data_IF_921100882192
#
_entry.id   IF_921100882192
#
_cell.length_a   1.000
_cell.length_b   1.000
_cell.length_c   1.000
_cell.angle_alpha   90.00
_cell.angle_beta   90.00
_cell.angle_gamma   90.00
#
_symmetry.space_group_name_H-M   'P 1'
#
loop_
_entity.id
_entity.type
_entity.pdbx_description
1 polymer ?
#
# COMPACT_ATOMS: atom_id res chain seq x y z
N UNK A 1 34.98 -16.67 28.46
CA UNK A 1 33.92 -15.56 28.09
C UNK A 1 33.72 -15.50 26.94
N UNK A 2 32.94 -16.38 26.22
CA UNK A 2 32.13 -16.04 25.16
C UNK A 2 31.12 -14.72 24.68
N UNK A 3 31.30 -13.61 24.02
CA UNK A 3 30.55 -12.40 23.56
C UNK A 3 29.68 -13.07 22.94
N UNK A 4 28.38 -13.27 23.29
CA UNK A 4 27.40 -13.49 21.97
C UNK A 4 27.20 -12.38 21.05
N UNK A 5 27.42 -12.10 19.92
CA UNK A 5 27.04 -10.86 19.23
C UNK A 5 25.49 -11.06 19.00
N UNK A 6 24.71 -10.01 19.16
CA UNK A 6 22.95 -10.42 18.79
C UNK A 6 22.80 -9.63 18.03
N UNK A 7 23.27 -10.25 16.23
CA UNK A 7 22.80 -10.29 15.11
C UNK A 7 21.25 -10.03 14.84
N UNK A 8 20.64 -8.50 15.50
CA UNK A 8 19.30 -8.49 14.67
C UNK A 8 19.31 -8.19 13.42
N UNK A 9 19.42 -9.17 12.21
CA UNK A 9 18.96 -9.09 11.39
C UNK A 9 18.00 -7.88 11.14
N UNK A 10 17.42 -6.93 10.77
CA UNK A 10 16.37 -6.39 10.65
C UNK A 10 16.20 -6.74 9.21
N UNK A 11 15.64 -7.41 8.86
CA UNK A 11 15.35 -8.02 7.11
C UNK A 11 14.07 -6.93 7.17
N UNK A 12 14.83 -5.99 6.08
CA UNK A 12 13.30 -5.06 5.39
C UNK A 12 12.71 -6.56 4.79
N UNK A 13 11.37 -6.16 4.65
CA UNK A 13 10.31 -7.38 3.99
C UNK A 13 10.26 -7.66 3.05
N UNK A 14 11.42 -8.86 2.84
CA UNK A 14 11.03 -9.65 1.65
C UNK A 14 9.88 -10.58 1.70
N UNK A 15 9.12 -10.24 0.76
CA UNK A 15 8.19 -11.23 0.89
C UNK A 15 8.04 -12.53 0.12
N UNK A 16 8.42 -13.37 0.24
CA UNK A 16 9.01 -14.38 -0.66
C UNK A 16 7.49 -14.63 -1.51
N UNK A 17 8.26 -14.72 -2.85
CA UNK A 17 6.60 -15.14 -3.62
C UNK A 17 6.80 -16.37 -3.49
N UNK A 18 5.43 -16.28 -2.72
CA UNK A 18 4.21 -17.58 -2.69
C UNK A 18 3.95 -18.40 -4.28
N UNK A 19 4.82 -18.68 -5.10
CA UNK A 19 4.08 -19.40 -5.76
C UNK A 19 3.04 -20.51 -5.42
N UNK A 20 1.94 -19.87 -5.14
CA UNK A 20 0.97 -20.96 -4.87
C UNK A 20 -0.24 -20.83 -6.36
N UNK A 21 -0.39 -21.68 -6.85
CA UNK A 21 -1.33 -21.48 -7.92
C UNK A 21 -2.62 -21.37 -7.63
N UNK A 22 -2.88 -19.99 -7.24
CA UNK A 22 -4.18 -19.21 -6.96
C UNK A 22 -5.10 -19.51 -8.34
N UNK A 23 -5.40 -20.89 -8.04
CA UNK A 23 -6.52 -20.68 -9.17
C UNK A 23 -8.12 -20.28 -8.72
N UNK A 24 -7.70 -18.77 -8.69
CA UNK A 24 -8.65 -17.64 -8.45
C UNK A 24 -10.09 -17.76 -9.39
N UNK A 25 -10.78 -18.64 -9.12
CA UNK A 25 -12.23 -18.79 -9.89
C UNK A 25 -12.76 -17.54 -9.01
N UNK A 26 -12.57 -16.00 -10.03
CA UNK A 26 -13.34 -15.00 -10.12
C UNK A 26 -14.64 -15.17 -10.47
N UNK A 27 -15.34 -14.99 -9.44
CA UNK A 27 -17.07 -14.72 -10.90
C UNK A 27 -16.52 -13.51 -11.34
N UNK A 28 -16.07 -13.11 -12.41
CA UNK A 28 -16.09 -11.59 -12.63
C UNK A 28 -17.66 -10.99 -12.60
N UNK A 29 -18.25 -10.60 -12.05
CA UNK A 29 -19.91 -9.95 -12.05
C UNK A 29 -19.19 -8.98 -12.98
N UNK A 30 -20.11 -8.89 -13.88
CA UNK A 30 -19.82 -7.62 -15.18
C UNK A 30 -20.39 -6.36 -14.49
N UNK A 31 -19.76 -5.46 -13.71
CA UNK A 31 -20.28 -4.05 -14.21
C UNK A 31 -20.48 -3.43 -15.16
N UNK A 32 -22.21 -3.29 -14.66
CA UNK A 32 -23.11 -2.87 -15.91
C UNK A 32 -22.68 -1.15 -16.00
N UNK A 33 -21.75 -0.62 -16.61
CA UNK A 33 -21.86 0.67 -17.14
C UNK A 33 -22.50 1.73 -18.37
N UNK A 34 -23.00 2.63 -18.03
CA UNK A 34 -23.96 3.12 -19.63
C UNK A 34 -23.24 2.82 -21.03
N UNK A 35 -23.94 2.64 -21.89
CA UNK A 35 -23.18 2.09 -23.33
C UNK A 35 -22.34 3.96 -23.64
N UNK A 36 -21.24 4.15 -23.70
CA UNK A 36 -20.36 5.14 -24.66
C UNK A 36 -20.20 4.20 -25.85
N UNK A 37 -20.87 5.54 -26.49
CA UNK A 37 -20.89 4.85 -28.22
C UNK A 37 -19.51 5.17 -28.92
N UNK A 38 -18.18 5.38 -28.50
CA UNK A 38 -17.25 6.04 -29.14
C UNK A 38 -16.21 4.90 -29.11
N UNK A 39 -15.43 3.57 -29.52
CA UNK A 39 -14.85 3.29 -30.09
C UNK A 39 -13.47 3.64 -29.78
N UNK A 40 -12.62 3.43 -28.47
CA UNK A 40 -11.45 4.21 -28.62
C UNK A 40 -10.39 3.01 -28.91
N UNK A 41 -10.09 3.30 -29.74
CA UNK A 41 -8.63 2.35 -30.21
C UNK A 41 -7.48 1.70 -29.54
N UNK A 42 -7.19 0.59 -29.71
CA UNK A 42 -5.86 0.12 -28.69
C UNK A 42 -4.65 0.91 -28.79
N UNK A 43 -4.43 1.70 -29.82
CA UNK A 43 -3.19 2.11 -30.15
C UNK A 43 -3.41 3.73 -28.98
N UNK A 44 -4.88 3.80 -28.99
CA UNK A 44 -4.60 5.29 -28.43
C UNK A 44 -4.28 4.95 -27.08
N UNK A 45 -4.65 4.24 -26.06
CA UNK A 45 -4.60 4.03 -25.19
C UNK A 45 -3.32 3.45 -24.74
N UNK A 46 -3.02 2.46 -25.06
CA UNK A 46 -0.96 2.08 -25.56
C UNK A 46 -0.14 3.65 -25.75
N UNK A 47 -0.65 4.56 -26.52
CA UNK A 47 0.02 6.06 -26.56
C UNK A 47 -0.28 6.88 -25.24
N UNK A 48 -1.24 7.15 -24.62
CA UNK A 48 -1.69 7.43 -23.38
C UNK A 48 -0.45 7.17 -22.18
N UNK A 49 -0.35 5.83 -22.30
CA UNK A 49 0.24 5.05 -21.44
C UNK A 49 1.32 5.02 -21.18
N UNK A 50 2.12 5.14 -22.86
CA UNK A 50 3.46 5.28 -23.43
C UNK A 50 4.01 6.71 -22.81
N UNK A 51 3.09 7.36 -22.87
CA UNK A 51 3.53 8.93 -22.10
C UNK A 51 3.56 9.52 -20.93
N UNK A 52 3.29 8.51 -19.75
CA UNK A 52 3.04 8.81 -18.14
C UNK A 52 4.65 8.52 -18.17
N UNK A 53 4.81 9.05 -16.97
CA UNK A 53 5.93 8.92 -16.39
C UNK A 53 5.83 7.35 -15.55
N UNK A 54 6.92 6.28 -15.16
CA UNK A 54 6.64 5.53 -14.80
C UNK A 54 5.01 4.56 -13.61
N UNK A 55 5.03 3.95 -13.95
CA UNK A 55 3.74 3.29 -12.61
C UNK A 55 2.91 4.92 -12.09
N UNK A 56 2.87 5.62 -13.16
CA UNK A 56 1.99 7.07 -12.78
C UNK A 56 0.97 7.51 -13.62
N UNK A 57 -0.07 6.88 -13.53
CA UNK A 57 -1.48 7.10 -14.49
C UNK A 57 -1.57 8.96 -14.57
N UNK A 58 -1.42 9.32 -15.48
CA UNK A 58 -1.57 10.78 -15.54
C UNK A 58 -3.22 10.75 -15.45
N UNK A 59 -3.56 12.55 -16.11
CA UNK A 59 -4.71 12.51 -16.70
C UNK A 59 -5.33 12.42 -18.05
N UNK A 60 -4.55 12.04 -18.53
CA UNK A 60 -4.18 11.18 -19.63
C UNK A 60 -5.26 9.91 -19.80
N UNK A 61 -4.69 9.37 -18.91
CA UNK A 61 -5.13 7.34 -18.76
C UNK A 61 -6.36 7.22 -17.76
N UNK A 62 -6.65 8.40 -16.41
CA UNK A 62 -7.65 8.53 -16.04
C UNK A 62 -9.06 8.86 -16.52
N UNK A 63 -9.36 9.43 -17.61
CA UNK A 63 -10.30 10.26 -18.52
C UNK A 63 -11.02 9.28 -19.32
N UNK A 64 -10.33 8.33 -20.20
CA UNK A 64 -10.80 7.45 -20.57
C UNK A 64 -12.24 6.97 -20.24
N UNK A 65 -13.41 7.05 -21.06
CA UNK A 65 -14.85 6.05 -21.21
C UNK A 65 -14.51 4.93 -20.14
N UNK A 66 -15.75 4.52 -19.47
CA UNK A 66 -15.53 3.41 -18.71
C UNK A 66 -15.66 2.20 -19.54
N UNK A 67 -16.18 1.82 -20.89
CA UNK A 67 -15.48 0.73 -21.33
C UNK A 67 -14.22 0.68 -21.68
N UNK A 68 -13.38 1.54 -21.72
CA UNK A 68 -12.26 1.62 -22.13
C UNK A 68 -11.69 0.76 -20.92
N UNK A 69 -12.04 1.04 -19.81
CA UNK A 69 -11.46 0.44 -18.14
C UNK A 69 -12.11 -1.05 -18.84
N UNK A 70 -13.21 -1.30 -18.64
CA UNK A 70 -13.48 -2.63 -18.86
C UNK A 70 -13.17 -3.71 -19.84
N UNK A 71 -12.53 -3.06 -20.99
CA UNK A 71 -11.46 -3.41 -22.06
C UNK A 71 -10.96 -3.80 -21.85
N UNK A 72 -9.58 -3.04 -20.88
CA UNK A 72 -8.17 -3.15 -21.22
C UNK A 72 -7.95 -3.10 -19.71
N UNK A 73 -8.82 -3.57 -18.78
CA UNK A 73 -8.25 -3.45 -17.16
C UNK A 73 -6.94 -4.03 -16.67
N UNK A 74 -6.76 -5.46 -17.35
CA UNK A 74 -5.50 -5.79 -17.54
C UNK A 74 -4.10 -4.97 -17.83
N UNK A 75 -4.60 -4.37 -18.85
CA UNK A 75 -3.21 -3.23 -19.03
C UNK A 75 -3.16 -2.31 -18.12
N UNK A 76 -3.85 -1.87 -17.80
CA UNK A 76 -3.98 -0.70 -17.28
C UNK A 76 -3.38 -1.73 -15.24
N UNK A 77 -3.79 -2.93 -14.74
CA UNK A 77 -3.34 -3.26 -13.76
C UNK A 77 -1.77 -3.53 -13.91
N UNK A 78 -1.38 -4.23 -15.21
CA UNK A 78 0.35 -4.40 -15.84
C UNK A 78 1.12 -3.16 -15.34
N UNK A 79 0.23 -1.53 -16.39
CA UNK A 79 1.38 -1.12 -16.30
C UNK A 79 1.62 0.02 -14.85
N UNK A 80 0.45 -0.30 -14.53
CA UNK A 80 0.66 0.77 -13.04
C UNK A 80 0.05 0.13 -11.78
N UNK A 81 0.65 -1.72 -11.80
CA UNK A 81 0.61 -2.16 -10.70
C UNK A 81 -0.53 -2.19 -10.02
N UNK A 82 -1.41 -2.35 -10.28
CA UNK A 82 -2.85 -2.39 -9.41
C UNK A 82 -3.60 -3.50 -9.75
N UNK A 83 -4.14 -3.77 -8.75
CA UNK A 83 -5.28 -5.31 -8.65
C UNK A 83 -6.51 -5.18 -7.73
N UNK A 84 -7.33 -5.86 -7.87
CA UNK A 84 -8.56 -5.70 -6.84
C UNK A 84 -8.41 -6.40 -6.05
N UNK A 85 -7.46 -5.98 -5.31
CA UNK A 85 -7.03 -6.46 -3.60
C UNK A 85 -8.15 -6.49 -2.66
N UNK A 86 -9.28 -5.52 -2.65
CA UNK A 86 -11.08 -5.82 -1.79
C UNK A 86 -11.40 -6.76 -2.18
N UNK A 87 -12.41 -7.55 -1.53
CA UNK A 87 -13.71 -7.88 -1.74
C UNK A 87 -14.32 -7.07 -2.35
N UNK A 88 -15.60 -7.32 -3.37
CA UNK A 88 -16.44 -6.88 -4.00
C UNK A 88 -18.03 -6.25 -2.91
N UNK A 89 -17.87 -5.39 -2.96
CA UNK A 89 -18.61 -4.77 -2.03
C UNK A 89 -18.38 -3.91 -0.42
N UNK A 90 -16.91 -4.21 -0.34
CA UNK A 90 -15.92 -3.51 0.38
C UNK A 90 -15.98 -1.68 0.75
N UNK A 91 -15.75 -1.32 -0.98
CA UNK A 91 -16.17 -0.08 -1.17
C UNK A 91 -17.57 0.45 -1.47
N UNK A 92 -18.53 0.52 -1.03
CA UNK A 92 -19.80 0.57 -1.51
C UNK A 92 -19.51 2.32 -2.00
N UNK A 93 -20.40 2.96 -3.24
CA UNK A 93 -20.02 3.87 -3.62
C UNK A 93 -19.01 4.86 -3.33
N UNK A 94 -17.72 4.43 -3.50
CA UNK A 94 -16.05 4.65 -3.11
C UNK A 94 -16.12 4.81 -1.75
N UNK A 95 -16.88 4.28 -0.88
CA UNK A 95 -16.39 4.29 0.24
C UNK A 95 -16.65 3.21 2.03
N UNK A 96 -15.25 2.68 2.20
CA UNK A 96 -15.39 2.02 2.94
C UNK A 96 -15.40 2.24 4.67
N UNK A 97 -15.50 1.03 5.41
CA UNK A 97 -16.52 1.73 7.02
C UNK A 97 -15.14 0.73 7.68
N UNK A 98 -13.80 1.87 8.42
CA UNK A 98 -13.21 1.13 9.16
C UNK A 98 -13.45 0.46 10.71
N UNK A 99 -13.66 -0.72 11.18
CA UNK A 99 -13.46 -0.09 12.42
C UNK A 99 -12.35 -1.08 13.13
N UNK A 100 -12.08 -0.45 14.08
CA UNK A 100 -10.37 -0.64 14.74
C UNK A 100 -10.68 -1.09 16.74
N UNK A 101 -10.48 -2.21 17.12
CA UNK A 101 -11.45 -2.73 18.30
C UNK A 101 -9.48 -2.57 19.28
N UNK A 102 -8.78 -2.39 18.60
CA UNK A 102 -8.16 -2.18 19.77
C UNK A 102 -7.72 -0.68 19.76
N UNK A 103 -7.27 -0.29 20.90
CA UNK A 103 -7.47 1.21 21.08
C UNK A 103 -5.79 1.97 21.12
N UNK A 104 -4.78 1.05 20.68
CA UNK A 104 -3.59 1.53 20.42
C UNK A 104 -3.07 1.65 18.82
N UNK A 105 -4.03 0.97 18.26
CA UNK A 105 -4.25 1.44 16.91
C UNK A 105 -4.88 2.29 16.41
N UNK A 106 -5.94 3.26 17.02
CA UNK A 106 -6.89 4.03 17.00
C UNK A 106 -6.43 5.30 16.13
N UNK A 107 -5.83 6.02 16.91
CA UNK A 107 -4.88 7.31 16.49
C UNK A 107 -4.73 6.77 15.36
N UNK A 108 -3.26 6.12 14.77
CA UNK A 108 -2.60 5.69 13.89
C UNK A 108 -3.78 5.46 12.53
N UNK A 109 -4.74 4.75 12.73
CA UNK A 109 -5.26 4.02 11.75
C UNK A 109 -6.08 5.28 10.78
N UNK A 110 -6.64 6.31 11.66
CA UNK A 110 -7.33 7.25 11.89
C UNK A 110 -6.42 8.86 10.88
N UNK A 111 -5.47 8.73 11.31
CA UNK A 111 -4.23 9.48 10.60
C UNK A 111 -4.56 8.99 9.11
N UNK A 112 -4.06 7.75 9.28
CA UNK A 112 -3.83 6.77 7.71
C UNK A 112 -5.31 6.99 6.75
N UNK A 113 -6.07 6.88 7.43
CA UNK A 113 -8.10 7.51 6.77
C UNK A 113 -7.58 8.80 6.23
N UNK A 114 -7.19 9.87 7.04
CA UNK A 114 -7.87 11.03 6.73
C UNK A 114 -6.26 11.37 5.64
N UNK A 115 -5.15 10.88 5.69
CA UNK A 115 -4.51 10.84 5.04
C UNK A 115 -4.53 10.58 3.39
N UNK A 116 -5.20 9.62 3.15
CA UNK A 116 -5.70 8.90 1.72
C UNK A 116 -7.06 9.90 1.92
N UNK A 117 -8.16 10.21 2.45
CA UNK A 117 -9.16 11.01 2.32
C UNK A 117 -8.89 12.29 1.68
N UNK A 118 -7.66 13.05 2.26
CA UNK A 118 -7.45 14.49 2.10
C UNK A 118 -6.47 14.37 0.58
N UNK A 119 -5.74 13.33 -0.07
CA UNK A 119 -5.04 13.51 -1.39
C UNK A 119 -6.10 13.30 -2.45
N UNK A 120 -7.10 12.32 -2.00
CA UNK A 120 -8.04 11.77 -2.74
C UNK A 120 -9.20 12.78 -2.96
N UNK A 121 -9.49 14.01 -1.99
CA UNK A 121 -10.49 14.69 -1.97
C UNK A 121 -11.86 14.12 -1.74
N UNK A 122 -11.65 13.04 -1.28
CA UNK A 122 -13.10 12.19 -1.03
C UNK A 122 -13.21 11.18 0.18
N UNK A 123 -14.20 11.15 0.88
CA UNK A 123 -14.38 10.55 2.06
C UNK A 123 -14.25 8.97 1.55
N UNK A 124 -13.03 8.78 0.85
CA UNK A 124 -13.09 6.63 0.99
C UNK A 124 -12.82 5.94 1.98
N UNK A 125 -12.56 6.68 3.25
CA UNK A 125 -12.91 6.03 4.18
C UNK A 125 -13.86 6.43 5.35
N UNK A 126 -14.37 6.16 5.77
CA UNK A 126 -15.09 6.41 7.40
C UNK A 126 -14.85 5.55 8.41
N UNK A 127 -15.26 5.93 9.40
CA UNK A 127 -15.06 5.48 10.75
C UNK A 127 -16.50 4.38 10.47
N UNK A 128 -16.27 2.78 11.23
CA UNK A 128 -17.09 2.28 11.11
C UNK A 128 -17.09 1.52 12.73
N UNK A 129 -17.99 0.90 13.11
CA UNK A 129 -18.68 0.28 14.15
C UNK A 129 -18.50 -1.28 14.46
N UNK A 130 -17.82 -2.03 15.46
CA UNK A 130 -18.03 -3.52 15.56
C UNK A 130 -19.29 -4.04 14.67
N UNK A 131 -20.70 -3.27 14.93
CA UNK A 131 -21.67 -3.81 14.50
C UNK A 131 -22.15 -3.34 12.53
N UNK A 132 -20.91 -2.34 12.01
CA UNK A 132 -21.39 -1.74 10.63
C UNK A 132 -20.27 -1.22 10.67
N UNK A 133 -19.19 -2.13 9.39
CA UNK A 133 -17.84 -1.92 8.94
C UNK A 133 -17.74 -3.03 7.68
N UNK A 134 -16.37 -2.53 7.21
CA UNK A 134 -16.30 -3.07 5.83
C UNK A 134 -14.74 -3.60 5.66
N UNK A 135 -13.97 -3.01 6.62
CA UNK A 135 -12.90 -3.10 6.70
C UNK A 135 -12.64 -3.23 8.73
N UNK A 136 -11.20 -4.49 8.80
CA UNK A 136 -11.22 -4.25 10.38
C UNK A 136 -9.89 -4.12 10.51
N UNK A 137 -9.25 -3.39 11.66
CA UNK A 137 -7.71 -3.34 11.95
C UNK A 137 -7.14 -4.02 13.16
N UNK A 138 -6.70 -4.96 12.91
CA UNK A 138 -5.92 -5.63 14.79
C UNK A 138 -4.64 -5.68 14.60
N UNK A 139 -4.25 -6.61 15.12
CA UNK A 139 -2.93 -7.23 15.57
C UNK A 139 -2.76 -8.72 15.06
N UNK A 140 -1.98 -9.08 14.44
CA UNK A 140 -0.97 -10.49 14.32
C UNK A 140 -0.15 -10.50 14.71
N UNK A 141 0.42 -11.98 14.89
CA UNK A 141 1.37 -12.53 15.11
C UNK A 141 2.08 -12.89 13.48
N UNK A 142 3.36 -12.18 13.41
CA UNK A 142 4.03 -12.55 11.62
C UNK A 142 5.22 -13.35 11.61
N UNK A 143 5.62 -13.30 13.04
CA UNK A 143 7.16 -13.41 13.56
C UNK A 143 7.61 -12.51 13.26
N UNK A 144 9.44 -12.53 13.65
CA UNK A 144 10.63 -11.81 13.34
C UNK A 144 11.39 -12.11 12.43
N UNK A 145 10.80 -13.78 11.57
CA UNK A 145 11.94 -13.63 10.43
C UNK A 145 11.92 -13.40 9.36
N UNK A 146 12.50 -14.04 8.29
CA UNK A 146 12.53 -14.39 6.73
C UNK A 146 10.89 -14.64 6.22
N UNK A 147 9.88 -13.23 6.01
CA UNK A 147 8.64 -13.76 5.54
C UNK A 147 7.47 -12.96 6.59
N UNK A 148 8.37 -12.13 7.39
CA UNK A 148 7.66 -11.06 8.24
C UNK A 148 7.33 -10.05 7.47
N UNK A 149 6.15 -9.11 8.16
CA UNK A 149 5.89 -8.03 7.77
C UNK A 149 5.74 -7.19 8.34
N UNK A 150 6.00 -5.68 8.55
CA UNK A 150 5.10 -4.76 9.34
C UNK A 150 3.47 -4.71 9.32
N UNK A 151 2.87 -4.51 8.21
CA UNK A 151 1.34 -4.38 8.11
C UNK A 151 1.10 -5.04 6.90
N UNK A 152 0.03 -5.94 6.87
CA UNK A 152 -1.10 -6.80 6.05
C UNK A 152 -2.16 -6.58 6.12
N UNK A 153 -2.52 -6.51 4.25
CA UNK A 153 -3.98 -6.32 4.32
C UNK A 153 -4.20 -7.24 3.54
N UNK A 154 -5.67 -7.90 3.74
CA UNK A 154 -5.91 -8.91 3.37
C UNK A 154 -7.17 -9.54 2.93
N UNK A 155 -7.85 -9.50 2.43
CA UNK A 155 -9.65 -9.93 2.23
C UNK A 155 -10.38 -8.70 3.34
N UNK A 156 -9.68 -7.62 3.08
CA UNK A 156 -10.65 -7.06 3.72
C UNK A 156 -10.24 -6.77 5.52
N UNK A 157 -8.94 -7.32 5.95
CA UNK A 157 -8.67 -6.96 7.05
C UNK A 157 -7.42 -6.31 6.98
N UNK A 158 -6.92 -5.70 7.68
CA UNK A 158 -5.34 -4.79 8.00
C UNK A 158 -4.87 -5.62 9.37
N UNK A 159 -3.80 -5.98 9.13
CA UNK A 159 -3.40 -6.72 10.41
C UNK A 159 -1.91 -5.73 10.40
N UNK A 160 -1.25 -5.38 11.74
CA UNK A 160 0.21 -4.94 12.28
C UNK A 160 0.71 -5.74 13.09
N UNK A 161 2.20 -6.28 13.11
CA UNK A 161 3.13 -7.37 13.55
C UNK A 161 2.83 -6.79 14.79
N UNK A 162 2.41 -7.54 15.72
CA UNK A 162 2.69 -7.06 17.37
C UNK A 162 3.92 -7.16 17.76
N UNK A 163 4.86 -8.26 16.92
CA UNK A 163 5.97 -8.51 17.37
C UNK A 163 7.48 -7.02 17.24
N UNK A 164 7.18 -6.51 16.21
CA UNK A 164 7.51 -5.23 15.75
C UNK A 164 6.88 -4.07 16.69
N UNK A 165 5.79 -4.17 16.38
CA UNK A 165 4.35 -2.47 17.37
C UNK A 165 5.81 -2.20 18.44
N UNK A 166 5.46 -2.97 19.44
CA UNK A 166 5.96 -2.53 20.87
C UNK A 166 7.59 -2.87 21.15
N UNK A 167 8.36 -3.23 19.95
CA UNK A 167 9.54 -3.01 19.61
C UNK A 167 10.57 -2.05 19.67
N UNK A 168 10.92 -1.76 20.53
CA UNK A 168 11.68 -0.58 20.49
C UNK A 168 12.63 -0.33 19.84
N UNK A 169 13.77 -1.62 19.72
CA UNK A 169 14.80 -1.72 18.97
C UNK A 169 14.32 -2.27 17.21
N UNK A 170 13.33 -2.37 16.67
CA UNK A 170 12.48 -2.21 15.64
C UNK A 170 12.78 -1.10 14.61
N UNK A 171 12.53 -0.10 14.93
CA UNK A 171 12.56 1.41 14.16
C UNK A 171 13.73 1.52 13.88
N UNK A 172 15.16 1.50 15.06
CA UNK A 172 16.19 1.65 14.88
C UNK A 172 17.03 0.81 13.43
N UNK A 173 16.66 -0.65 13.74
CA UNK A 173 16.80 -1.15 12.75
C UNK A 173 16.58 -1.40 11.50
N UNK A 174 15.34 -0.88 10.79
CA UNK A 174 14.16 -0.69 9.99
C UNK A 174 15.20 0.68 9.15
N UNK A 175 15.39 1.62 9.83
CA UNK A 175 15.36 3.00 9.69
C UNK A 175 16.94 2.96 8.94
N UNK A 176 17.96 2.03 9.51
CA UNK A 176 19.32 1.63 9.17
C UNK A 176 19.16 0.87 7.78
N UNK A 177 18.04 0.41 7.89
CA UNK A 177 18.01 -0.62 6.70
C UNK A 177 17.71 -0.14 5.48
N UNK A 178 16.69 0.92 5.72
CA UNK A 178 16.24 1.40 4.56
C UNK A 178 17.10 2.75 4.14
N UNK A 179 17.33 3.17 4.87
CA UNK A 179 18.44 4.17 4.79
C UNK A 179 19.81 4.89 4.61
N UNK A 180 20.52 3.39 4.76
CA UNK A 180 21.57 3.17 5.14
C UNK A 180 22.41 3.69 6.27
N UNK A 181 21.59 4.53 7.04
CA UNK A 181 22.10 5.44 8.28
C UNK A 181 21.36 5.17 9.14
N UNK A 182 22.20 5.05 10.52
CA UNK A 182 21.58 4.92 11.38
C UNK A 182 20.27 6.06 12.18
N UNK A 183 19.83 6.09 12.84
CA UNK A 183 18.73 7.17 13.50
C UNK A 183 20.06 8.10 14.25
N UNK A 184 18.97 9.40 13.93
CA UNK A 184 19.61 10.54 14.52
C UNK A 184 19.90 10.38 16.10
N UNK A 185 21.24 10.86 16.24
CA UNK A 185 21.19 10.72 17.70
C UNK A 185 20.22 11.06 19.09
N UNK A 186 19.68 12.48 18.52
CA UNK A 186 18.45 12.69 19.50
C UNK A 186 17.07 11.51 19.35
N UNK A 187 17.06 10.96 18.45
CA UNK A 187 16.63 9.82 18.21
C UNK A 187 16.51 8.10 18.49
N UNK A 188 17.83 8.10 19.33
CA UNK A 188 17.91 6.48 19.60
C UNK A 188 17.73 5.98 21.22
N UNK A 189 17.15 7.46 21.36
CA UNK A 189 16.43 6.96 22.82
C UNK A 189 14.71 6.58 22.94
N UNK A 190 14.52 5.35 23.01
CA UNK A 190 12.76 5.42 23.16
C UNK A 190 12.32 5.95 23.82
N UNK A 191 12.34 6.91 25.05
CA UNK A 191 11.55 7.87 25.46
C UNK A 191 11.99 9.05 25.21
N UNK A 192 12.56 9.73 23.99
CA UNK A 192 12.45 10.54 23.41
C UNK A 192 11.62 10.86 22.74
N UNK A 193 11.33 12.58 22.69
CA UNK A 193 10.05 12.73 21.78
C UNK A 193 10.34 12.95 20.57
N UNK A 194 11.48 13.21 19.89
CA UNK A 194 11.84 12.45 18.60
C UNK A 194 12.05 11.35 18.14
N UNK A 195 12.03 10.02 18.97
CA UNK A 195 11.62 8.86 18.71
C UNK A 195 10.09 8.34 18.88
N UNK A 196 9.91 9.17 19.83
CA UNK A 196 8.16 8.84 19.92
C UNK A 196 7.46 9.13 18.95
N UNK A 197 7.96 10.50 18.20
CA UNK A 197 7.18 11.35 16.77
C UNK A 197 7.67 10.47 15.66
N UNK A 198 8.82 9.91 15.39
CA UNK A 198 9.21 9.12 13.84
C UNK A 198 8.71 8.03 14.03
N UNK A 199 8.62 7.18 15.37
CA UNK A 199 8.05 5.96 15.87
C UNK A 199 6.56 5.95 15.77
N UNK A 200 5.72 7.20 15.68
CA UNK A 200 4.37 7.55 15.11
C UNK A 200 4.53 7.49 13.84
N UNK A 201 4.81 8.50 13.80
CA UNK A 201 4.66 8.50 12.17
C UNK A 201 5.46 7.73 11.42
N UNK A 202 5.98 6.24 11.47
CA UNK A 202 6.14 5.15 10.90
C UNK A 202 5.21 4.12 11.40
N UNK A 203 4.37 3.89 12.10
CA UNK A 203 3.13 3.24 12.16
C UNK A 203 1.74 3.73 11.62
N UNK A 204 2.09 5.07 11.15
CA UNK A 204 0.84 5.89 9.96
C UNK A 204 1.19 5.47 8.81
N UNK A 205 2.80 5.14 8.75
CA UNK A 205 2.88 5.24 7.56
C UNK A 205 2.53 4.10 6.92
N UNK A 206 3.36 2.81 7.95
CA UNK A 206 2.50 1.15 7.48
C UNK A 206 1.18 1.40 7.55
N UNK A 207 0.28 1.63 8.61
CA UNK A 207 -1.67 1.91 8.19
C UNK A 207 -2.00 2.41 7.08
N UNK A 208 -0.93 3.74 6.21
CA UNK A 208 -0.89 4.23 5.23
C UNK A 208 -1.19 3.37 3.41
N UNK A 209 -0.15 2.50 3.80
CA UNK A 209 0.74 1.59 3.15
C UNK A 209 -0.50 0.48 2.88
N UNK A 210 -0.77 0.42 3.95
CA UNK A 210 -1.79 -0.86 3.88
C UNK A 210 -3.22 -0.70 3.63
N UNK A 211 -3.81 0.45 3.69
CA UNK A 211 -5.00 0.65 3.11
C UNK A 211 -4.91 1.47 1.63
N UNK A 212 -3.62 1.67 1.08
CA UNK A 212 -3.45 1.85 -0.56
C UNK A 212 -3.14 0.24 -0.66
N UNK A 213 -3.10 -0.44 -0.12
CA UNK A 213 -3.74 -2.13 -0.58
C UNK A 213 -5.17 -2.18 -0.95
N UNK A 214 -5.50 -1.89 0.53
CA UNK A 214 -7.28 -1.72 0.45
C UNK A 214 -7.67 -0.83 -1.18
N UNK A 215 -6.96 0.15 -1.69
CA UNK A 215 -7.29 1.01 -2.18
C UNK A 215 -7.21 0.78 -3.80
N UNK A 216 -6.26 -0.82 -4.16
CA UNK A 216 -5.98 -1.73 -4.99
C UNK A 216 -4.65 -1.38 -5.39
N UNK A 217 -3.83 -0.72 -5.00
CA UNK A 217 -2.29 -0.35 -5.10
C UNK A 217 -1.29 -1.74 -4.71
N UNK A 218 -0.62 -2.15 -5.68
CA UNK A 218 0.57 -3.23 -5.37
C UNK A 218 1.54 -2.16 -5.02
N UNK A 219 3.11 -3.04 -4.84
CA UNK A 219 4.11 -2.54 -4.56
C UNK A 219 4.73 -1.74 -5.88
N UNK A 220 5.69 -0.44 -5.29
CA UNK A 220 6.49 0.17 -6.55
C UNK A 220 7.97 0.31 -5.99
N UNK A 221 8.55 0.35 -6.65
CA UNK A 221 10.29 -0.07 -6.14
C UNK A 221 10.56 1.43 -5.58
N UNK A 222 9.50 2.16 -5.65
CA UNK A 222 10.38 3.51 -5.31
C UNK A 222 10.17 4.17 -3.65
N UNK A 223 11.48 4.65 -2.96
CA UNK A 223 11.05 4.92 -1.67
C UNK A 223 10.55 6.56 -1.24
N UNK A 224 10.27 6.82 -2.14
CA UNK A 224 9.32 8.28 -1.63
C UNK A 224 7.61 8.21 -2.00
N UNK A 225 7.47 6.57 -2.54
CA UNK A 225 6.18 6.19 -2.86
C UNK A 225 5.70 5.29 -1.79
N UNK A 226 4.66 5.90 -1.12
CA UNK A 226 4.23 5.14 0.46
C UNK A 226 4.01 3.64 0.15
N UNK A 227 3.54 2.83 -1.09
CA UNK A 227 3.58 1.86 -1.73
C UNK A 227 5.09 1.27 -1.73
N UNK A 228 5.82 1.74 -1.41
CA UNK A 228 7.50 1.10 -1.91
C UNK A 228 7.48 -0.18 -0.93
N UNK A 229 8.08 -0.88 -1.51
CA UNK A 229 8.95 -2.45 -1.18
C UNK A 229 10.23 -2.66 -1.73
N UNK A 230 11.22 -2.87 -0.90
CA UNK A 230 12.87 -3.56 -1.40
C UNK A 230 13.12 -4.52 -2.65
N UNK A 231 11.74 -5.28 -2.61
CA UNK A 231 11.43 -6.22 -3.65
C UNK A 231 10.37 -6.27 -4.42
N UNK A 232 10.18 -7.10 -5.49
CA UNK A 232 8.53 -7.57 -6.06
C UNK A 232 9.06 -8.43 -7.22
N UNK A 233 8.30 -9.57 -6.97
CA UNK A 233 8.09 -10.25 -8.16
C UNK A 233 7.50 -10.21 -9.08
N UNK A 234 7.59 -10.07 -10.36
CA UNK A 234 6.31 -10.09 -11.03
C UNK A 234 5.55 -10.89 -11.27
N UNK A 235 4.58 -10.96 -10.41
CA UNK A 235 3.36 -11.29 -10.11
C UNK A 235 2.65 -10.96 -11.71
N UNK A 236 1.18 -11.92 -12.34
CA UNK A 236 0.98 -11.49 -13.71
C UNK A 236 0.47 -10.71 -14.13
N UNK A 237 0.31 -9.52 -13.34
CA UNK A 237 -0.21 -8.01 -13.33
C UNK A 237 0.81 -7.09 -12.54
N UNK A 238 1.90 -7.47 -12.72
CA UNK A 238 3.10 -6.57 -12.41
C UNK A 238 3.92 -6.55 -13.51
N UNK A 239 4.07 -4.97 -13.64
CA UNK A 239 5.19 -4.44 -14.82
C UNK A 239 6.52 -4.74 -15.35
N UNK A 240 6.61 -5.13 -14.37
CA UNK A 240 8.31 -5.70 -14.08
C UNK A 240 8.62 -6.10 -12.87
N UNK A 241 9.36 -7.09 -12.41
CA UNK A 241 10.19 -7.41 -11.07
C UNK A 241 11.09 -6.36 -11.07
N UNK A 242 11.28 -6.04 -9.34
CA UNK A 242 13.01 -5.74 -8.43
C UNK A 242 13.48 -6.42 -7.78
N UNK A 243 14.79 -6.17 -7.70
CA UNK A 243 15.23 -6.61 -6.73
C UNK A 243 15.73 -5.61 -5.51
N UNK A 244 15.53 -4.71 -5.52
CA UNK A 244 16.36 -3.14 -4.59
C UNK A 244 15.28 -2.13 -4.71
N UNK A 245 15.10 -1.60 -3.48
CA UNK A 245 14.31 0.11 -3.63
C UNK A 245 15.39 0.71 -4.91
N UNK A 246 14.78 1.77 -5.51
CA UNK A 246 14.92 3.38 -6.40
C UNK A 246 14.96 4.08 -5.24
N UNK A 247 16.50 4.34 -4.96
CA UNK A 247 15.63 5.17 -3.71
C UNK A 247 16.04 6.61 -4.53
N UNK A 248 15.04 7.38 -4.84
CA UNK A 248 14.86 8.77 -5.24
C UNK A 248 15.83 10.08 -4.65
N UNK A 249 15.49 10.06 -3.13
CA UNK A 249 16.36 11.02 -2.85
C UNK A 249 16.26 10.14 -1.29
N UNK A 250 16.09 11.16 0.06
CA UNK A 250 16.37 11.00 1.55
C UNK A 250 14.76 11.31 1.69
N UNK A 251 13.51 11.17 1.03
CA UNK A 251 12.19 11.71 1.13
C UNK A 251 11.99 10.17 1.49
N UNK A 252 11.87 9.25 1.96
CA UNK A 252 11.63 8.15 2.63
C UNK A 252 10.27 8.18 2.67
N UNK A 253 9.40 7.88 2.16
CA UNK A 253 7.75 7.97 2.29
C UNK A 253 7.42 7.53 3.78
N UNK A 254 7.69 6.29 3.94
CA UNK A 254 7.27 5.17 5.29
C UNK A 254 7.67 6.14 6.59
N UNK A 255 9.28 7.44 6.55
CA UNK A 255 9.42 7.70 7.58
C UNK A 255 8.81 9.86 7.82
N UNK A 256 7.66 9.68 6.66
CA UNK A 256 7.20 10.59 6.38
C UNK A 256 5.70 10.44 6.80
N UNK A 257 5.17 9.72 6.41
CA UNK A 257 3.61 9.35 6.26
C UNK A 257 2.94 9.96 4.69
N UNK A 258 3.92 10.25 3.76
CA UNK A 258 3.73 10.99 2.34
C UNK A 258 3.27 10.01 1.81
N UNK A 259 1.82 10.68 0.78
CA UNK A 259 1.52 10.03 0.09
C UNK A 259 2.69 10.67 -1.34
N UNK A 260 2.79 9.65 -2.32
CA UNK A 260 3.27 10.71 -3.57
C UNK A 260 2.45 10.88 -5.08
N UNK A 261 2.69 11.31 -5.84
CA UNK A 261 2.02 12.20 -6.73
C UNK A 261 1.54 10.62 -7.73
N UNK A 262 2.42 9.66 -7.74
CA UNK A 262 2.47 8.43 -8.19
C UNK A 262 1.07 7.79 -7.14
N UNK A 263 1.01 7.64 -6.45
CA UNK A 263 0.41 6.44 -4.97
C UNK A 263 -1.16 7.33 -5.09
N UNK A 264 -1.31 8.73 -5.19
CA UNK A 264 -2.59 10.03 -5.69
C UNK A 264 -3.11 9.01 -6.75
N UNK A 265 -2.75 8.95 -7.49
CA UNK A 265 -2.67 8.62 -9.16
C UNK A 265 -3.13 7.27 -9.48
N UNK A 266 -2.52 6.58 -9.19
CA UNK A 266 -2.86 4.71 -9.28
C UNK A 266 -4.37 4.84 -8.42
N UNK A 267 -4.33 5.58 -7.35
CA UNK A 267 -5.21 4.99 -6.37
C UNK A 267 -6.78 5.85 -7.07
N UNK A 268 -6.30 6.87 -7.61
CA UNK A 268 -7.64 7.77 -8.86
C UNK A 268 -8.25 6.38 -9.64
N UNK A 269 -6.79 6.03 -10.60
CA UNK A 269 -7.21 5.20 -11.52
C UNK A 269 -7.94 3.77 -11.23
N UNK A 270 -7.56 3.26 -10.18
CA UNK A 270 -8.10 2.27 -9.34
C UNK A 270 -9.54 2.31 -8.74
N UNK A 271 -9.47 3.81 -8.35
CA UNK A 271 -11.49 4.08 -8.42
C UNK A 271 -12.23 3.81 -9.94
N UNK A 272 -11.53 4.57 -11.06
CA UNK A 272 -12.20 4.39 -12.03
C UNK A 272 -12.37 2.70 -12.83
N UNK A 273 -11.16 2.18 -12.44
CA UNK A 273 -11.55 0.47 -12.89
C UNK A 273 -12.71 -0.83 -11.74
N UNK A 274 -12.90 0.28 -10.98
CA UNK A 274 -13.64 -0.44 -9.76
C UNK A 274 -13.62 -0.95 -8.68
N UNK A 275 -11.98 -0.67 -8.31
CA UNK A 275 -11.61 -1.63 -7.31
C UNK A 275 -11.36 -1.16 -5.98
N UNK A 276 -12.48 0.22 -5.72
CA UNK A 276 -12.73 0.89 -4.64
C UNK A 276 -14.23 1.65 -5.02
#
# INVERSE_FOLDING_TARGET
MKKRSFVVTALASVTVALAMPLAISTPASPITYAKSTKKVAGKTVAKAIRSTPDLNPTASVRKFPASVYDKYWQVFDRWYNVQPMSQPGTFKNHTAKVYVANKALKSYTYAAMQNWNKALKVKAFKLGTKANHTITVGFKNAGTGEGSWDGYYITNRLYINYNFFDNTQYLPAVYKAETGTPLPTASQQPTSAEYKSLYATYWKSVLTHELGHSLGLDHTPYSNDIMAADSGTKSGDAKYSWDNLKVVNNDFAEFQNQLSTRDINRAKLTKVLGYW
#
